data_IF_147909326440
#
_entry.id   IF_147909326440
#
_cell.length_a   1.000
_cell.length_b   1.000
_cell.length_c   1.000
_cell.angle_alpha   90.00
_cell.angle_beta   90.00
_cell.angle_gamma   90.00
#
_symmetry.space_group_name_H-M   'P 1'
#
loop_
_entity.id
_entity.type
_entity.pdbx_description
1 polymer ?
#
# COMPACT_ATOMS: atom_id res chain seq x y z
N UNK A 1 14.52 1.45 23.59
CA UNK A 1 13.86 1.77 22.25
C UNK A 1 12.11 2.28 22.75
N UNK A 2 12.15 3.41 22.11
CA UNK A 2 10.79 4.31 22.31
C UNK A 2 9.94 4.16 21.02
N UNK A 3 9.08 2.87 20.29
CA UNK A 3 7.64 3.46 19.53
C UNK A 3 6.99 4.13 19.40
N UNK A 4 6.91 5.05 18.74
CA UNK A 4 5.62 5.87 18.18
C UNK A 4 5.02 5.05 17.35
N UNK A 5 3.16 5.00 17.65
CA UNK A 5 2.78 4.30 16.47
C UNK A 5 1.69 5.29 16.59
N UNK A 6 1.19 6.06 17.59
CA UNK A 6 0.09 6.90 16.91
C UNK A 6 0.26 8.52 16.96
N UNK A 7 -0.63 9.57 16.50
CA UNK A 7 -0.11 11.06 16.66
C UNK A 7 1.26 11.06 15.89
N UNK A 8 1.60 10.63 15.16
CA UNK A 8 2.99 10.91 14.63
C UNK A 8 3.36 12.33 14.29
N UNK A 9 2.62 13.40 14.14
CA UNK A 9 2.67 14.35 13.99
C UNK A 9 2.72 15.85 15.00
N UNK A 10 2.00 14.85 15.73
CA UNK A 10 2.26 15.58 17.52
C UNK A 10 3.56 15.28 17.56
N UNK A 11 4.09 13.95 18.51
CA UNK A 11 4.86 13.12 18.58
C UNK A 11 6.59 13.31 18.57
N UNK A 12 6.47 13.79 16.65
CA UNK A 12 7.88 13.71 16.29
C UNK A 12 7.80 15.45 15.69
N UNK A 13 6.98 15.81 15.59
CA UNK A 13 7.07 16.90 14.62
C UNK A 13 6.57 18.63 15.60
N UNK A 14 5.50 18.55 16.38
CA UNK A 14 5.27 19.14 16.80
C UNK A 14 6.39 19.21 18.53
N UNK A 15 6.94 17.97 19.00
CA UNK A 15 7.23 17.90 20.08
C UNK A 15 8.41 18.52 19.70
N UNK A 16 9.73 18.98 18.71
CA UNK A 16 10.91 19.38 18.19
C UNK A 16 11.17 20.21 17.81
N UNK A 17 10.26 20.84 17.02
CA UNK A 17 10.03 21.70 15.53
C UNK A 17 10.89 23.06 16.76
N UNK A 18 10.23 23.28 18.40
CA UNK A 18 10.52 24.13 18.69
C UNK A 18 11.68 24.46 19.14
N UNK A 19 12.54 23.34 19.47
CA UNK A 19 13.63 23.34 20.44
C UNK A 19 14.95 22.78 19.23
N UNK A 20 14.67 22.86 17.89
CA UNK A 20 15.61 22.26 16.79
C UNK A 20 15.68 23.18 15.76
N UNK A 21 16.69 24.00 15.42
CA UNK A 21 16.57 24.85 14.06
C UNK A 21 16.81 24.25 12.52
N UNK A 22 16.90 22.53 12.72
CA UNK A 22 17.62 22.13 11.47
C UNK A 22 16.45 20.82 11.54
N UNK A 23 16.08 20.78 10.47
CA UNK A 23 15.32 18.79 9.73
C UNK A 23 15.96 18.63 8.69
N UNK A 24 16.42 17.03 8.94
CA UNK A 24 17.10 16.87 7.58
C UNK A 24 16.15 15.23 7.27
N UNK A 25 15.61 14.96 6.43
CA UNK A 25 14.81 13.84 6.09
C UNK A 25 14.93 12.85 5.04
N UNK A 26 15.03 11.90 4.88
CA UNK A 26 15.04 10.97 3.97
C UNK A 26 13.66 10.11 3.58
N UNK A 27 13.24 10.40 2.64
CA UNK A 27 11.75 9.60 2.68
C UNK A 27 11.66 8.62 1.40
N UNK A 28 10.49 8.09 0.97
CA UNK A 28 10.62 7.09 -0.32
C UNK A 28 10.35 8.67 -1.54
N UNK A 29 8.50 8.90 -0.23
CA UNK A 29 7.71 9.93 -1.22
C UNK A 29 7.46 11.11 -0.22
N UNK A 30 7.15 12.27 -1.08
CA UNK A 30 7.01 13.28 0.05
C UNK A 30 6.07 14.29 -1.22
N UNK A 31 4.88 14.87 -0.55
CA UNK A 31 3.84 15.98 -1.63
C UNK A 31 4.35 17.18 -1.27
N UNK A 32 4.12 18.33 -1.81
CA UNK A 32 4.19 19.48 -2.28
C UNK A 32 3.65 20.34 -1.10
N UNK A 33 2.16 19.40 -0.96
CA UNK A 33 0.84 19.78 0.19
C UNK A 33 2.06 19.65 1.88
N UNK A 34 1.98 18.74 1.73
CA UNK A 34 2.76 18.06 3.01
C UNK A 34 4.03 19.11 3.94
N UNK A 35 4.65 18.73 2.93
CA UNK A 35 5.88 19.93 3.14
C UNK A 35 5.25 21.87 3.18
N UNK A 36 4.65 21.88 2.37
CA UNK A 36 3.72 23.34 2.37
C UNK A 36 3.46 23.66 3.84
N UNK A 37 2.71 22.61 4.34
CA UNK A 37 2.07 22.60 6.19
C UNK A 37 3.17 22.58 6.94
N UNK A 38 4.17 21.68 6.67
CA UNK A 38 5.12 21.69 8.00
C UNK A 38 5.90 23.31 7.61
N UNK A 39 6.59 23.87 6.61
CA UNK A 39 6.61 24.87 6.58
C UNK A 39 5.68 26.33 7.18
N UNK A 40 4.64 26.07 7.18
CA UNK A 40 3.59 27.31 7.63
C UNK A 40 3.51 26.62 9.03
N UNK A 41 3.47 25.72 9.44
CA UNK A 41 3.51 25.63 11.12
C UNK A 41 4.22 25.30 11.55
N UNK A 42 6.04 25.67 10.58
CA UNK A 42 7.32 25.70 11.60
C UNK A 42 8.19 26.27 10.50
N UNK A 43 7.69 28.27 10.49
CA UNK A 43 8.41 28.81 9.52
C UNK A 43 9.70 29.07 9.87
N UNK A 44 10.41 28.75 10.74
CA UNK A 44 11.99 28.97 11.49
C UNK A 44 12.57 27.56 11.12
N UNK A 45 12.04 26.37 10.49
CA UNK A 45 12.51 25.34 10.79
C UNK A 45 13.45 25.19 9.21
N UNK A 46 14.68 25.08 9.04
CA UNK A 46 15.56 24.48 8.48
C UNK A 46 15.71 23.29 7.73
N UNK A 47 14.67 23.15 6.51
CA UNK A 47 14.80 21.76 5.84
C UNK A 47 15.48 21.43 5.07
N UNK A 48 15.86 20.16 5.16
CA UNK A 48 16.56 19.47 3.70
C UNK A 48 15.90 17.75 4.03
N UNK A 49 15.52 17.93 2.65
CA UNK A 49 14.75 16.84 2.17
C UNK A 49 15.08 15.79 0.66
N UNK A 50 15.20 14.50 1.00
CA UNK A 50 16.15 13.55 0.23
C UNK A 50 14.89 12.90 -0.37
N UNK A 51 14.31 12.95 -1.98
CA UNK A 51 13.42 11.76 -1.99
C UNK A 51 13.77 10.48 -3.02
N UNK A 52 13.78 9.47 -2.05
CA UNK A 52 14.41 8.21 -2.38
C UNK A 52 14.29 7.65 -3.36
N UNK A 53 12.82 7.90 -3.91
CA UNK A 53 11.89 7.56 -4.74
C UNK A 53 11.53 8.09 -6.05
N UNK A 54 12.57 9.06 -6.44
CA UNK A 54 11.73 10.21 -7.07
C UNK A 54 11.99 9.21 -8.60
N UNK A 55 12.84 8.41 -8.85
CA UNK A 55 13.47 7.79 -10.46
C UNK A 55 11.68 7.11 -10.82
N UNK A 56 10.42 6.85 -9.85
CA UNK A 56 9.69 6.54 -10.02
C UNK A 56 8.47 7.29 -10.93
N UNK A 57 8.82 8.62 -10.58
CA UNK A 57 8.08 9.72 -10.97
C UNK A 57 7.63 10.63 -9.87
N UNK A 58 8.19 12.01 -10.21
CA UNK A 58 7.73 13.37 -9.36
C UNK A 58 6.72 13.96 -10.19
N UNK A 59 5.10 14.40 -9.52
CA UNK A 59 4.37 15.00 -10.37
C UNK A 59 5.10 16.19 -10.50
N UNK A 60 4.35 16.92 -11.41
CA UNK A 60 4.93 18.69 -12.04
C UNK A 60 4.77 19.61 -11.02
N UNK A 61 3.63 19.27 -10.52
CA UNK A 61 2.70 20.16 -9.24
C UNK A 61 4.43 20.47 -8.06
N UNK A 62 4.47 19.20 -7.68
CA UNK A 62 5.52 18.98 -6.39
C UNK A 62 6.79 19.64 -6.87
N UNK A 63 6.71 18.83 -8.44
CA UNK A 63 8.63 19.26 -8.74
C UNK A 63 8.76 21.01 -8.69
N UNK A 64 7.34 21.30 -9.34
CA UNK A 64 7.52 23.19 -8.97
C UNK A 64 7.24 23.95 -7.87
N UNK A 65 6.81 22.88 -6.75
CA UNK A 65 6.65 23.39 -5.78
C UNK A 65 8.08 23.36 -5.16
N UNK A 66 8.24 22.23 -5.15
CA UNK A 66 10.39 22.12 -4.42
C UNK A 66 11.36 22.61 -5.19
N UNK A 67 10.81 23.46 -6.15
CA UNK A 67 11.75 24.11 -7.14
C UNK A 67 12.10 25.58 -6.31
N UNK A 68 10.41 26.37 -6.43
CA UNK A 68 9.74 27.24 -5.29
C UNK A 68 10.67 27.32 -4.07
N UNK A 69 10.33 26.64 -3.56
CA UNK A 69 11.35 26.96 -1.44
C UNK A 69 12.24 26.33 -1.55
N UNK A 70 13.10 26.28 -3.04
CA UNK A 70 14.32 25.77 -2.72
C UNK A 70 15.14 26.91 -3.13
N UNK A 71 14.38 27.20 -4.44
CA UNK A 71 15.29 28.69 -4.93
C UNK A 71 14.79 30.13 -4.04
N UNK A 72 13.70 30.00 -2.79
CA UNK A 72 13.66 30.65 -1.86
C UNK A 72 14.49 30.88 -0.75
N UNK A 73 15.03 29.87 -0.62
CA UNK A 73 16.29 29.25 0.54
C UNK A 73 15.34 28.56 1.74
N UNK A 74 13.72 28.31 1.44
CA UNK A 74 13.19 28.16 2.57
C UNK A 74 12.98 26.37 3.06
N UNK A 75 13.32 25.87 2.30
CA UNK A 75 13.81 24.39 2.04
C UNK A 75 15.05 24.51 0.96
N UNK A 76 15.84 23.08 1.46
CA UNK A 76 16.47 21.95 0.41
C UNK A 76 15.90 21.09 -0.23
N UNK A 77 15.31 20.97 -1.78
CA UNK A 77 15.02 19.25 -1.84
C UNK A 77 15.85 19.09 -3.24
N UNK A 78 16.33 17.91 -2.59
CA UNK A 78 17.12 16.93 -3.25
C UNK A 78 16.63 15.25 -4.00
N UNK A 79 16.70 15.09 -4.84
CA UNK A 79 16.19 13.48 -5.31
C UNK A 79 16.92 12.75 -5.55
N UNK A 80 16.88 11.32 -5.24
CA UNK A 80 18.54 10.52 -5.31
C UNK A 80 17.64 10.00 -6.74
N UNK A 81 19.08 10.09 -7.53
CA UNK A 81 19.36 9.76 -8.96
C UNK A 81 20.20 8.63 -8.93
N UNK A 82 20.63 7.93 -7.86
CA UNK A 82 21.33 6.38 -8.35
C UNK A 82 20.13 5.64 -8.18
N UNK A 83 20.65 4.69 -8.38
CA UNK A 83 20.33 3.29 -8.21
C UNK A 83 20.94 2.23 -7.05
N UNK A 84 20.61 1.57 -6.63
CA UNK A 84 19.49 1.54 -5.74
C UNK A 84 18.81 3.13 -4.86
N UNK A 85 17.57 2.91 -5.49
CA UNK A 85 17.00 3.93 -4.81
C UNK A 85 16.53 3.63 -3.46
N UNK A 86 16.19 4.75 -2.74
CA UNK A 86 16.24 4.85 -1.20
C UNK A 86 14.78 4.86 -0.97
N UNK A 87 14.09 3.95 -0.75
CA UNK A 87 12.85 3.39 0.25
C UNK A 87 13.39 3.53 2.09
N UNK A 88 13.95 4.23 2.55
CA UNK A 88 14.15 4.23 3.94
C UNK A 88 13.24 5.69 4.13
N UNK A 89 12.62 5.32 5.25
CA UNK A 89 12.42 7.18 6.14
C UNK A 89 13.06 7.30 7.17
N UNK A 90 13.54 8.28 7.29
CA UNK A 90 14.71 8.92 8.85
C UNK A 90 14.57 10.21 8.60
N UNK A 91 14.63 10.66 9.62
CA UNK A 91 14.27 11.89 10.11
C UNK A 91 15.17 12.51 10.91
N UNK A 92 16.18 13.47 11.08
CA UNK A 92 16.83 14.09 12.38
C UNK A 92 16.47 15.55 12.45
N UNK A 93 16.03 16.03 13.39
CA UNK A 93 16.02 17.15 13.86
C UNK A 93 17.68 17.77 15.14
N UNK A 94 17.94 18.53 14.61
CA UNK A 94 19.76 19.27 15.12
C UNK A 94 19.55 20.60 15.27
N UNK A 95 21.06 20.62 16.09
CA UNK A 95 21.45 22.57 16.29
C UNK A 95 22.68 22.40 16.50
N UNK A 96 23.12 23.07 17.09
CA UNK A 96 24.51 23.24 17.34
C UNK A 96 25.18 22.49 18.61
N UNK A 97 23.61 21.65 19.31
CA UNK A 97 24.04 21.67 20.58
C UNK A 97 23.49 19.99 20.80
N UNK A 98 22.48 19.68 20.63
CA UNK A 98 21.93 18.19 20.30
C UNK A 98 21.47 17.91 19.03
N UNK A 99 20.94 16.56 18.78
CA UNK A 99 20.05 15.91 17.93
C UNK A 99 19.27 14.66 18.45
N UNK A 100 17.92 14.48 17.62
CA UNK A 100 17.22 13.92 18.08
C UNK A 100 16.83 12.49 16.59
N UNK A 101 17.13 11.33 16.10
CA UNK A 101 16.77 10.93 15.38
C UNK A 101 15.71 9.89 15.54
N UNK A 102 14.72 9.58 14.05
CA UNK A 102 13.67 9.13 13.99
C UNK A 102 13.81 7.84 12.94
N UNK A 103 13.47 6.63 12.91
CA UNK A 103 13.54 5.71 11.73
C UNK A 103 12.19 5.17 11.49
N UNK A 104 11.50 4.61 10.84
CA UNK A 104 10.56 3.87 10.75
C UNK A 104 9.77 3.65 9.38
N UNK A 105 8.64 3.76 9.34
CA UNK A 105 7.74 3.29 7.92
C UNK A 105 6.87 4.52 7.40
N UNK A 106 7.05 5.74 8.19
CA UNK A 106 6.08 6.73 7.75
C UNK A 106 6.82 7.27 6.76
N UNK A 107 6.50 7.74 5.59
CA UNK A 107 6.90 8.81 4.42
C UNK A 107 6.79 9.88 5.54
N UNK A 108 7.35 10.78 4.59
CA UNK A 108 7.11 12.56 5.04
C UNK A 108 5.92 13.02 4.33
N UNK A 109 4.56 12.60 4.50
CA UNK A 109 3.63 12.96 3.62
C UNK A 109 2.53 12.87 4.65
N UNK A 110 1.14 13.52 4.40
CA UNK A 110 0.05 14.18 5.34
C UNK A 110 -0.27 12.00 5.35
N UNK A 111 -0.27 11.07 4.44
CA UNK A 111 -0.81 10.01 4.59
C UNK A 111 0.46 9.15 5.91
N UNK A 112 1.41 9.48 5.74
CA UNK A 112 2.79 8.69 6.96
C UNK A 112 2.36 9.34 7.95
N UNK A 113 1.57 10.25 8.02
CA UNK A 113 2.10 11.51 9.68
C UNK A 113 0.56 11.75 10.01
N UNK A 114 -0.37 11.54 9.45
CA UNK A 114 -2.23 11.47 9.70
C UNK A 114 -2.76 10.22 9.51
N UNK A 115 -2.66 9.57 8.31
CA UNK A 115 -3.98 8.30 7.88
C UNK A 115 -3.17 7.25 8.05
N UNK A 116 -2.20 6.92 8.03
CA UNK A 116 -1.85 5.16 7.83
C UNK A 116 -1.21 4.89 8.98
N UNK A 117 -1.18 3.78 9.37
CA UNK A 117 -0.91 2.74 10.88
C UNK A 117 0.68 2.59 10.22
N UNK A 118 1.35 4.03 10.62
CA UNK A 118 2.73 3.66 10.66
C UNK A 118 3.95 3.64 12.25
N UNK A 119 4.67 2.88 12.00
CA UNK A 119 5.66 2.87 13.12
C UNK A 119 6.97 3.63 12.98
N UNK A 120 7.74 4.28 14.11
CA UNK A 120 8.38 5.26 14.10
C UNK A 120 9.15 5.05 15.47
N UNK A 121 10.30 4.62 15.39
CA UNK A 121 11.36 4.57 16.42
C UNK A 121 12.23 5.58 16.35
N UNK A 122 12.39 6.03 17.95
CA UNK A 122 14.28 6.43 18.52
C UNK A 122 15.14 6.17 18.07
N UNK A 123 16.04 6.71 16.83
CA UNK A 123 17.29 6.46 17.21
C UNK A 123 18.50 6.51 18.00
N UNK A 124 18.77 5.57 18.32
CA UNK A 124 19.91 5.82 19.01
C UNK A 124 21.47 5.94 18.68
N UNK A 125 22.09 5.34 17.77
CA UNK A 125 22.89 5.84 16.75
C UNK A 125 22.76 7.20 15.75
N UNK A 126 24.50 7.90 15.64
CA UNK A 126 24.34 9.11 14.61
C UNK A 126 24.15 8.58 13.22
N UNK A 127 22.88 9.46 13.13
CA UNK A 127 22.46 9.48 11.53
C UNK A 127 23.46 10.03 10.18
N UNK A 128 24.61 10.67 10.82
CA UNK A 128 25.43 11.60 9.73
C UNK A 128 25.52 10.58 8.48
N UNK A 129 26.04 9.40 8.75
CA UNK A 129 26.21 8.42 7.70
C UNK A 129 25.56 7.93 6.43
N UNK A 130 24.76 8.08 7.06
CA UNK A 130 23.00 8.09 6.29
C UNK A 130 22.76 8.88 5.53
N UNK A 131 22.77 10.21 6.01
CA UNK A 131 22.56 11.17 5.58
C UNK A 131 23.71 11.83 4.10
N UNK A 132 24.84 11.05 4.81
CA UNK A 132 25.94 11.70 3.37
C UNK A 132 25.90 10.61 2.48
N UNK A 133 25.09 9.46 2.83
CA UNK A 133 25.13 8.71 1.81
C UNK A 133 23.99 9.28 0.55
N UNK A 134 22.66 9.76 1.60
CA UNK A 134 21.71 9.41 0.57
C UNK A 134 22.27 11.37 -0.24
N UNK A 135 22.99 12.32 0.65
CA UNK A 135 23.37 13.18 -0.17
C UNK A 135 24.36 12.94 -1.73
N UNK A 136 25.06 12.30 -1.87
CA UNK A 136 26.34 11.73 -2.45
C UNK A 136 25.36 11.25 -3.48
N UNK A 137 24.41 10.60 -3.08
CA UNK A 137 23.79 9.77 -4.45
C UNK A 137 22.29 10.83 -5.63
N UNK A 138 22.53 12.18 -4.42
CA UNK A 138 21.48 13.01 -5.21
C UNK A 138 21.62 14.28 -5.94
N UNK A 139 20.73 14.64 -6.73
CA UNK A 139 21.21 15.87 -7.24
C UNK A 139 19.80 16.95 -6.86
N UNK A 140 20.26 18.11 -6.62
CA UNK A 140 19.31 19.42 -5.65
C UNK A 140 17.55 19.28 -6.98
N UNK A 141 16.94 19.41 -6.40
CA UNK A 141 15.51 19.75 -7.83
C UNK A 141 15.75 20.94 -8.80
N UNK A 142 16.57 21.92 -8.40
CA UNK A 142 17.19 23.10 -8.91
C UNK A 142 18.43 22.62 -9.91
N UNK A 143 18.97 21.49 -10.23
CA UNK A 143 19.71 20.68 -11.17
C UNK A 143 19.21 21.27 -12.64
N UNK A 144 20.19 21.71 -13.49
CA UNK A 144 19.26 21.96 -14.97
C UNK A 144 19.37 20.26 -15.62
N UNK A 145 19.89 19.50 -15.29
CA UNK A 145 19.66 18.05 -16.00
C UNK A 145 18.94 17.63 -15.07
N UNK A 146 18.19 17.80 -13.60
CA UNK A 146 16.92 17.02 -13.12
C UNK A 146 15.95 16.21 -13.64
N UNK A 147 15.15 16.71 -14.65
CA UNK A 147 14.31 16.32 -15.72
C UNK A 147 14.91 15.07 -16.69
N UNK A 148 15.98 15.30 -16.79
CA UNK A 148 16.82 14.56 -17.50
C UNK A 148 16.97 12.70 -16.94
N UNK A 149 16.78 12.97 -15.66
CA UNK A 149 16.88 11.77 -14.93
C UNK A 149 15.80 11.69 -14.25
N UNK A 150 15.02 12.17 -13.82
CA UNK A 150 13.42 11.92 -13.24
C UNK A 150 12.66 12.09 -13.84
N UNK A 151 11.56 11.16 -13.84
CA UNK A 151 10.41 11.36 -14.91
C UNK A 151 9.67 12.22 -14.12
N UNK A 152 8.83 13.27 -14.93
CA UNK A 152 7.87 14.05 -14.65
C UNK A 152 6.97 13.18 -14.97
N UNK A 153 5.54 13.65 -13.71
CA UNK A 153 4.38 13.10 -14.58
C UNK A 153 3.30 14.00 -14.50
N UNK A 154 2.06 14.09 -15.04
CA UNK A 154 0.88 14.58 -14.94
C UNK A 154 0.06 13.96 -13.59
N UNK A 155 -0.22 14.88 -12.73
CA UNK A 155 -1.12 14.37 -12.31
C UNK A 155 -2.69 14.49 -12.62
N UNK A 156 -3.09 12.86 -12.51
CA UNK A 156 -4.24 12.99 -12.83
C UNK A 156 -4.92 13.79 -11.18
N UNK A 157 -5.84 13.93 -11.84
CA UNK A 157 -6.90 14.48 -10.72
C UNK A 157 -7.28 13.23 -9.42
N UNK A 158 -6.00 12.66 -8.72
CA UNK A 158 -6.25 11.86 -7.52
C UNK A 158 -5.58 12.89 -6.50
N UNK A 159 -6.62 13.26 -5.22
CA UNK A 159 -6.20 13.70 -4.01
C UNK A 159 -4.89 12.81 -3.56
N UNK A 160 -3.99 13.54 -3.23
CA UNK A 160 -2.51 13.50 -2.60
C UNK A 160 -2.30 12.19 -2.93
N UNK A 161 -1.83 11.13 -2.78
CA UNK A 161 -2.79 9.69 -3.64
C UNK A 161 -1.89 8.45 -2.66
N UNK A 162 -2.43 8.78 -1.55
CA UNK A 162 -2.65 7.66 -0.77
C UNK A 162 -3.85 8.47 0.35
N UNK A 163 -4.88 8.87 -0.06
CA UNK A 163 -6.44 9.13 0.56
C UNK A 163 -7.39 9.67 0.00
N UNK A 164 -8.35 8.26 -0.41
CA UNK A 164 -9.93 8.57 -0.64
C UNK A 164 -10.90 8.90 0.83
N UNK A 165 -10.84 10.29 1.76
CA UNK A 165 -11.79 10.38 2.09
C UNK A 165 -13.25 9.76 2.34
N UNK A 166 -14.00 9.68 3.36
CA UNK A 166 -15.28 10.31 3.27
C UNK A 166 -15.77 10.81 4.72
N UNK A 167 -16.50 11.88 5.15
CA UNK A 167 -16.45 12.64 6.15
C UNK A 167 -17.80 11.81 7.23
N UNK A 168 -17.75 11.84 8.28
CA UNK A 168 -18.67 11.47 9.19
C UNK A 168 -19.11 12.62 9.91
N UNK A 169 -20.26 13.38 9.95
CA UNK A 169 -20.88 13.70 11.13
C UNK A 169 -21.21 13.41 12.19
N UNK A 170 -20.87 13.63 13.09
CA UNK A 170 -21.49 13.37 14.61
C UNK A 170 -22.72 12.94 15.08
N UNK A 171 -23.53 11.47 16.05
CA UNK A 171 -23.58 11.26 16.77
C UNK A 171 -23.83 10.31 17.36
N UNK A 172 -23.49 10.27 18.17
CA UNK A 172 -23.88 9.27 19.26
C UNK A 172 -24.61 7.72 19.13
N UNK A 173 -23.90 6.40 20.13
CA UNK A 173 -24.48 6.00 20.95
C UNK A 173 -23.65 4.43 21.10
N UNK A 174 -23.78 4.39 22.62
CA UNK A 174 -22.84 3.21 23.20
C UNK A 174 -23.95 2.08 22.85
N UNK A 175 -23.11 1.00 23.09
CA UNK A 175 -23.69 -0.65 23.06
C UNK A 175 -22.35 -1.58 23.47
N UNK A 176 -21.86 -1.99 24.13
CA UNK A 176 -20.88 -3.29 24.79
C UNK A 176 -22.10 -4.31 24.11
N UNK A 177 -21.65 -5.60 23.49
CA UNK A 177 -21.97 -6.80 23.76
C UNK A 177 -21.05 -7.73 23.65
N UNK A 178 -21.04 -8.57 24.62
CA UNK A 178 -19.89 -10.05 24.59
C UNK A 178 -19.93 -11.05 23.80
N UNK A 179 -18.97 -11.71 23.87
CA UNK A 179 -18.76 -13.26 22.91
C UNK A 179 -19.47 -14.22 23.30
N UNK A 180 -19.69 -15.72 22.53
CA UNK A 180 -20.59 -15.95 22.33
C UNK A 180 -19.63 -17.74 22.09
N UNK A 181 -19.20 -18.37 22.46
CA UNK A 181 -18.32 -19.29 22.59
C UNK A 181 -19.06 -20.34 22.20
N UNK A 182 -19.15 -21.63 21.65
CA UNK A 182 -20.06 -22.79 21.48
C UNK A 182 -20.04 -23.97 19.80
N UNK A 183 -18.74 -24.56 20.07
CA UNK A 183 -18.01 -26.05 19.25
C UNK A 183 -18.86 -26.38 18.45
N UNK A 184 -18.34 -26.79 17.57
CA UNK A 184 -18.16 -28.16 16.36
C UNK A 184 -19.45 -28.57 16.24
N UNK A 185 -19.68 -28.64 14.79
CA UNK A 185 -19.72 -30.20 13.81
C UNK A 185 -19.15 -29.99 12.19
N UNK A 186 -18.81 -31.07 12.00
CA UNK A 186 -18.15 -30.85 10.63
C UNK A 186 -19.48 -31.33 9.50
N UNK A 187 -19.52 -30.56 8.62
CA UNK A 187 -20.00 -30.56 7.61
C UNK A 187 -19.54 -29.12 6.19
N UNK A 188 -18.47 -29.84 5.96
CA UNK A 188 -18.60 -28.98 4.47
C UNK A 188 -19.82 -29.21 2.87
N UNK A 189 -20.90 -28.19 2.97
CA UNK A 189 -22.06 -28.14 2.55
C UNK A 189 -22.71 -27.26 3.61
N UNK A 190 -22.58 -25.91 3.28
CA UNK A 190 -23.97 -25.04 2.57
C UNK A 190 -23.03 -23.72 2.11
N UNK A 191 -23.58 -23.80 1.01
CA UNK A 191 -22.96 -22.02 0.79
C UNK A 191 -23.42 -21.08 1.50
N UNK A 192 -22.19 -20.09 1.45
CA UNK A 192 -22.96 -18.76 2.41
C UNK A 192 -23.80 -18.28 1.04
N UNK A 193 -25.27 -18.30 1.57
CA UNK A 193 -26.14 -17.44 1.02
C UNK A 193 -26.19 -16.05 1.64
N UNK A 194 -25.66 -15.37 0.33
CA UNK A 194 -25.61 -14.23 0.29
C UNK A 194 -26.48 -13.33 0.86
N UNK A 195 -27.62 -13.79 0.45
CA UNK A 195 -29.09 -13.00 0.78
C UNK A 195 -29.38 -13.21 2.37
N UNK A 196 -28.92 -13.69 3.39
CA UNK A 196 -29.30 -13.61 4.93
C UNK A 196 -28.60 -13.00 5.86
N UNK A 197 -27.16 -12.30 5.05
CA UNK A 197 -26.51 -11.60 6.23
C UNK A 197 -26.95 -9.83 6.09
N UNK A 198 -27.59 -9.82 7.32
CA UNK A 198 -28.31 -8.10 7.77
C UNK A 198 -27.00 -7.34 7.44
N UNK A 199 -27.24 -6.19 6.61
CA UNK A 199 -26.67 -5.23 7.06
C UNK A 199 -25.13 -5.44 6.07
N UNK A 200 -24.82 -5.47 4.46
CA UNK A 200 -23.59 -5.02 3.99
C UNK A 200 -23.67 -4.52 2.67
N UNK A 201 -23.81 -2.70 2.49
CA UNK A 201 -23.68 -2.30 0.98
C UNK A 201 -22.22 -2.54 0.93
N UNK A 202 -21.99 -3.79 -0.22
CA UNK A 202 -20.95 -3.60 -0.76
C UNK A 202 -20.26 -2.54 -1.76
N UNK A 203 -19.23 -2.27 -0.92
CA UNK A 203 -18.64 -0.92 -1.83
C UNK A 203 -17.37 -1.69 -2.84
N UNK A 204 -16.64 -2.35 -2.87
CA UNK A 204 -15.71 -2.73 -3.71
C UNK A 204 -14.96 -4.42 -3.53
N UNK A 205 -15.04 -4.92 -4.46
CA UNK A 205 -14.80 -6.64 -4.50
C UNK A 205 -14.32 -6.17 -6.38
N UNK A 206 -13.22 -7.61 -6.33
CA UNK A 206 -12.84 -7.33 -7.58
C UNK A 206 -13.04 -8.95 -8.00
N UNK A 207 -12.78 -9.36 -8.96
CA UNK A 207 -12.86 -10.39 -9.90
C UNK A 207 -12.08 -10.86 -10.94
N UNK A 208 -11.20 -11.61 -9.92
CA UNK A 208 -9.58 -11.81 -10.88
C UNK A 208 -10.07 -13.24 -11.59
N UNK A 209 -9.59 -12.82 -13.16
CA UNK A 209 -9.82 -14.81 -14.19
C UNK A 209 -8.78 -15.55 -13.88
N UNK A 210 -8.97 -16.88 -13.23
CA UNK A 210 -8.51 -17.90 -13.28
C UNK A 210 -6.86 -17.98 -14.58
N UNK A 211 -7.72 -17.95 -15.72
CA UNK A 211 -7.53 -17.81 -16.74
C UNK A 211 -8.27 -17.26 -17.82
N UNK A 212 -6.87 -16.26 -18.59
CA UNK A 212 -7.29 -15.25 -19.51
C UNK A 212 -7.42 -15.77 -20.96
N UNK A 213 -8.09 -15.47 -21.40
CA UNK A 213 -8.13 -16.15 -23.17
C UNK A 213 -6.81 -16.07 -24.40
N UNK A 214 -6.26 -14.65 -23.53
CA UNK A 214 -5.34 -13.99 -24.37
C UNK A 214 -3.86 -14.69 -24.07
N UNK A 215 -3.73 -15.91 -23.23
CA UNK A 215 -2.56 -16.34 -22.28
C UNK A 215 -2.37 -17.45 -22.84
N UNK A 216 -1.35 -18.13 -23.66
CA UNK A 216 -1.51 -19.79 -23.85
C UNK A 216 -1.42 -20.70 -22.47
N UNK A 217 -2.23 -21.60 -22.39
CA UNK A 217 -2.24 -22.40 -21.38
C UNK A 217 -1.19 -22.58 -20.35
N UNK A 218 -0.41 -23.07 -21.24
CA UNK A 218 1.27 -23.66 -20.76
C UNK A 218 2.39 -22.42 -20.10
N UNK A 219 1.53 -21.23 -19.83
CA UNK A 219 2.08 -19.45 -19.50
C UNK A 219 0.99 -19.73 -18.91
N UNK A 220 -0.22 -20.06 -18.19
CA UNK A 220 -0.91 -19.61 -17.62
C UNK A 220 -0.44 -19.78 -16.07
N UNK A 221 -0.51 -18.51 -15.10
CA UNK A 221 -0.08 -18.50 -13.59
C UNK A 221 -0.46 -19.29 -13.08
N UNK A 222 -1.56 -19.49 -13.17
CA UNK A 222 -2.29 -21.18 -12.51
C UNK A 222 -1.62 -22.37 -12.62
N UNK A 223 -1.12 -22.83 -14.09
CA UNK A 223 -0.43 -23.86 -13.85
C UNK A 223 1.13 -23.76 -13.75
N UNK A 224 1.80 -22.30 -13.34
CA UNK A 224 3.19 -22.84 -12.72
C UNK A 224 3.24 -23.79 -11.84
N UNK A 225 5.12 -24.15 -11.32
CA UNK A 225 5.50 -25.18 -10.39
C UNK A 225 4.45 -24.59 -8.86
N UNK A 226 4.52 -22.79 -8.82
CA UNK A 226 4.18 -22.25 -7.44
C UNK A 226 3.10 -21.45 -8.08
N UNK A 227 2.08 -21.80 -7.66
CA UNK A 227 0.39 -21.13 -8.62
C UNK A 227 -0.06 -20.04 -8.09
N UNK A 228 -0.28 -19.24 -8.88
CA UNK A 228 -0.51 -17.40 -8.55
C UNK A 228 -1.89 -17.33 -9.83
N UNK A 229 -1.86 -15.93 -9.09
CA UNK A 229 -3.32 -15.44 -10.47
C UNK A 229 -2.35 -14.28 -10.61
N UNK A 230 -2.66 -13.84 -11.67
CA UNK A 230 -2.19 -12.85 -12.53
C UNK A 230 -3.34 -11.42 -12.30
N UNK A 231 -2.57 -10.21 -11.78
CA UNK A 231 -3.97 -8.83 -11.72
C UNK A 231 -3.67 -8.26 -12.68
N UNK A 232 -3.05 -8.42 -13.54
CA UNK A 232 -2.91 -7.60 -15.02
C UNK A 232 -4.33 -7.47 -15.86
N UNK A 233 -4.51 -6.30 -15.75
CA UNK A 233 -5.48 -5.79 -16.31
C UNK A 233 -7.07 -6.12 -15.71
N UNK A 234 -6.60 -6.58 -14.23
CA UNK A 234 -7.94 -6.29 -12.76
C UNK A 234 -7.48 -4.72 -12.56
N UNK A 235 -9.23 -4.14 -13.49
CA UNK A 235 -8.96 -2.43 -13.07
C UNK A 235 -8.96 -2.25 -11.50
N UNK A 236 -8.58 -1.27 -10.98
CA UNK A 236 -8.40 -0.97 -9.72
C UNK A 236 -8.80 -2.15 -8.59
N UNK A 237 -7.73 -3.10 -8.94
CA UNK A 237 -7.14 -4.43 -7.78
C UNK A 237 -6.70 -3.64 -6.53
N UNK A 238 -5.89 -2.46 -6.58
CA UNK A 238 -5.46 -1.67 -5.43
C UNK A 238 -6.57 -0.91 -3.98
N UNK A 239 -7.91 -1.28 -4.68
CA UNK A 239 -9.17 -0.44 -3.93
C UNK A 239 -9.51 -1.80 -3.02
N UNK A 240 -9.55 -3.16 -3.59
CA UNK A 240 -9.73 -4.26 -2.77
C UNK A 240 -8.77 -4.98 -1.92
N UNK A 241 -7.38 -4.96 -2.71
CA UNK A 241 -6.92 -6.13 -2.41
C UNK A 241 -5.13 -4.88 -2.24
N UNK A 242 -4.21 -5.07 -1.11
CA UNK A 242 -2.92 -4.13 -0.48
C UNK A 242 -1.97 -4.69 -1.34
N UNK A 243 -2.14 -4.05 -2.03
CA UNK A 243 -0.53 -4.01 -3.34
C UNK A 243 1.09 -3.93 -2.16
N UNK A 244 1.74 -5.14 -2.89
CA UNK A 244 2.87 -5.66 -1.76
C UNK A 244 2.95 -5.46 -0.27
N UNK A 245 1.86 -6.26 -0.01
CA UNK A 245 1.78 -6.71 1.65
C UNK A 245 0.99 -8.15 1.26
N UNK A 246 1.32 -8.83 2.76
CA UNK A 246 0.77 -10.01 3.23
C UNK A 246 -0.43 -9.55 3.85
N UNK A 247 -1.57 -11.02 3.56
CA UNK A 247 -2.86 -10.07 4.26
C UNK A 247 -3.53 -11.79 4.19
N UNK A 248 -4.67 -11.75 5.30
CA UNK A 248 -5.25 -13.06 5.25
C UNK A 248 -6.92 -12.91 4.33
N UNK A 249 -6.83 -14.19 3.47
CA UNK A 249 -8.14 -14.11 2.73
C UNK A 249 -8.98 -14.96 3.32
N UNK A 250 -10.14 -15.17 4.00
CA UNK A 250 -10.74 -15.73 4.53
C UNK A 250 -12.12 -16.24 3.50
N UNK A 251 -11.94 -17.74 3.67
CA UNK A 251 -12.87 -18.50 2.78
C UNK A 251 -14.03 -18.77 3.90
N UNK A 252 -14.70 -19.34 3.17
CA UNK A 252 -15.98 -20.35 4.18
C UNK A 252 -15.32 -21.38 5.16
N UNK A 253 -14.92 -21.92 5.11
CA UNK A 253 -14.17 -23.28 5.47
C UNK A 253 -12.79 -22.66 6.35
N UNK A 254 -11.48 -22.01 6.17
CA UNK A 254 -10.41 -21.18 6.35
C UNK A 254 -9.77 -20.08 5.91
N UNK A 255 -8.68 -19.72 6.60
CA UNK A 255 -8.06 -18.66 6.38
C UNK A 255 -7.20 -18.75 5.86
N UNK A 256 -6.56 -17.79 4.41
CA UNK A 256 -5.37 -18.74 3.63
C UNK A 256 -4.11 -17.10 3.84
N UNK A 257 -3.10 -17.31 3.99
CA UNK A 257 -2.28 -16.19 3.93
C UNK A 257 -1.94 -15.99 2.71
N UNK A 258 -2.22 -14.69 1.79
CA UNK A 258 -1.82 -14.40 0.66
C UNK A 258 -1.02 -13.59 0.53
N UNK A 259 0.19 -12.70 -0.47
CA UNK A 259 0.80 -11.19 -0.74
C UNK A 259 0.23 -11.11 -2.19
N UNK A 260 0.09 -9.60 -2.76
CA UNK A 260 0.33 -9.38 -4.20
C UNK A 260 2.26 -8.89 -3.89
N UNK A 261 2.60 -9.25 -5.11
CA UNK A 261 4.17 -9.78 -5.54
C UNK A 261 4.76 -8.04 -5.38
N UNK A 262 5.65 -8.24 -4.68
CA UNK A 262 6.53 -6.77 -4.21
C UNK A 262 7.06 -6.03 -5.65
N UNK A 263 7.32 -6.67 -7.10
CA UNK A 263 7.40 -6.15 -8.42
C UNK A 263 6.16 -5.57 -8.80
N UNK A 264 5.74 -5.08 -8.80
CA UNK A 264 4.54 -4.30 -9.49
C UNK A 264 3.17 -4.72 -9.07
N UNK A 265 2.71 -5.58 -7.90
CA UNK A 265 1.44 -5.83 -7.52
C UNK A 265 0.74 -6.62 -8.27
N UNK A 266 1.26 -7.32 -9.32
CA UNK A 266 0.40 -7.81 -10.73
C UNK A 266 0.38 -9.21 -10.50
N UNK A 267 0.44 -10.09 -9.51
CA UNK A 267 0.35 -11.51 -8.66
C UNK A 267 0.09 -11.27 -7.36
N UNK A 268 -1.17 -12.03 -7.25
CA UNK A 268 -1.71 -12.90 -6.15
C UNK A 268 -1.27 -14.08 -5.83
N UNK A 269 -0.35 -14.22 -5.25
CA UNK A 269 0.36 -15.26 -4.32
C UNK A 269 -0.45 -16.08 -3.07
N UNK A 270 -0.54 -17.31 -2.93
CA UNK A 270 -0.71 -17.82 -1.71
C UNK A 270 0.37 -18.69 -0.77
N UNK A 271 0.45 -18.70 0.49
CA UNK A 271 1.59 -19.30 0.69
C UNK A 271 1.52 -20.32 1.42
N UNK A 272 -0.04 -20.62 1.95
CA UNK A 272 -0.58 -21.76 2.96
C UNK A 272 -1.15 -22.83 2.11
N UNK A 273 -1.17 -22.87 0.98
CA UNK A 273 -2.39 -23.50 -0.30
C UNK A 273 -2.03 -23.60 -1.29
N UNK A 274 -2.07 -24.47 -2.32
CA UNK A 274 -1.65 -24.64 -3.86
C UNK A 274 -3.08 -23.79 -4.38
N UNK A 275 -3.21 -23.44 -4.76
CA UNK A 275 -4.44 -22.25 -5.55
C UNK A 275 -5.03 -23.56 -6.68
N UNK A 276 -3.99 -23.87 -7.30
CA UNK A 276 -4.59 -25.01 -8.47
C UNK A 276 -5.15 -26.53 -7.52
N UNK A 277 -5.32 -27.03 -7.01
CA UNK A 277 -5.55 -27.53 -6.29
C UNK A 277 -6.42 -27.63 -5.85
N UNK A 278 -6.97 -25.93 -4.80
CA UNK A 278 -7.95 -26.10 -4.39
C UNK A 278 -9.55 -25.66 -5.75
N UNK A 279 -8.91 -24.90 -6.59
CA UNK A 279 -9.54 -24.89 -7.89
C UNK A 279 -10.31 -26.10 -8.19
N UNK A 280 -9.08 -26.97 -8.42
CA UNK A 280 -9.57 -28.46 -9.21
C UNK A 280 -10.15 -29.04 -7.91
N UNK A 281 -10.27 -29.25 -6.96
CA UNK A 281 -11.46 -29.84 -5.87
C UNK A 281 -12.77 -29.28 -6.12
N UNK A 282 -12.80 -27.85 -6.26
CA UNK A 282 -14.16 -26.79 -6.41
C UNK A 282 -14.88 -27.20 -7.52
N UNK A 283 -14.32 -27.52 -8.54
CA UNK A 283 -14.86 -27.32 -9.92
C UNK A 283 -14.77 -29.08 -10.28
N UNK A 284 -14.09 -29.98 -9.49
CA UNK A 284 -14.38 -31.16 -9.56
C UNK A 284 -13.49 -32.18 -10.97
N UNK A 285 -12.54 -31.15 -11.27
CA UNK A 285 -11.20 -31.82 -12.04
C UNK A 285 -10.37 -32.28 -11.38
N UNK A 286 -9.03 -32.29 -12.72
CA UNK A 286 -7.68 -32.65 -12.30
C UNK A 286 -6.87 -31.96 -11.76
N UNK A 287 -6.24 -31.92 -10.39
CA UNK A 287 -5.19 -30.96 -10.80
C UNK A 287 -4.06 -31.04 -11.56
N UNK A 288 -3.53 -32.24 -11.68
CA UNK A 288 -2.90 -32.62 -12.29
C UNK A 288 -2.49 -32.41 -13.98
N UNK A 289 -3.99 -31.72 -14.40
CA UNK A 289 -4.03 -31.79 -16.12
C UNK A 289 -3.63 -30.06 -16.38
N UNK A 290 -3.37 -29.36 -17.28
CA UNK A 290 -3.34 -28.33 -17.50
C UNK A 290 -4.45 -27.56 -17.99
N UNK A 291 -4.78 -26.83 -16.75
CA UNK A 291 -6.36 -25.34 -16.88
C UNK A 291 -6.32 -24.79 -17.59
N UNK A 292 -7.30 -24.96 -18.73
CA UNK A 292 -7.61 -23.87 -19.74
C UNK A 292 -8.65 -23.46 -20.16
N UNK A 293 -9.22 -22.74 -20.81
CA UNK A 293 -10.43 -22.23 -21.19
C UNK A 293 -11.62 -23.08 -21.07
N UNK A 294 -11.16 -24.18 -21.88
CA UNK A 294 -12.10 -25.59 -22.05
C UNK A 294 -12.59 -25.93 -20.44
N UNK A 295 -11.72 -26.54 -20.25
CA UNK A 295 -12.14 -27.50 -18.82
C UNK A 295 -12.23 -27.08 -17.72
N UNK A 296 -11.69 -25.84 -17.00
CA UNK A 296 -11.97 -24.51 -16.12
C UNK A 296 -13.31 -23.47 -16.67
N UNK A 297 -13.38 -23.34 -17.73
CA UNK A 297 -14.68 -21.99 -18.48
C UNK A 297 -13.83 -20.68 -17.55
N UNK A 298 -14.59 -20.27 -17.81
CA UNK A 298 -15.24 -18.53 -17.42
C UNK A 298 -14.88 -18.32 -15.60
N UNK A 299 -13.97 -18.73 -14.59
CA UNK A 299 -14.13 -18.92 -13.56
C UNK A 299 -13.34 -17.77 -13.18
N UNK A 300 -13.64 -16.94 -11.90
CA UNK A 300 -12.85 -16.17 -11.98
C UNK A 300 -12.87 -16.50 -10.26
N UNK A 301 -11.83 -15.87 -9.39
CA UNK A 301 -11.66 -15.70 -8.01
C UNK A 301 -12.52 -14.10 -7.30
N UNK A 302 -13.11 -14.17 -7.01
CA UNK A 302 -14.07 -12.70 -6.65
C UNK A 302 -13.15 -12.77 -4.98
N UNK A 303 -12.40 -11.46 -4.89
CA UNK A 303 -12.54 -11.16 -3.43
C UNK A 303 -12.75 -9.33 -3.18
N UNK A 304 -13.47 -9.79 -1.85
CA UNK A 304 -14.04 -8.52 -1.17
C UNK A 304 -13.34 -8.22 -0.23
N UNK A 305 -13.84 -6.88 0.66
CA UNK A 305 -12.85 -6.54 1.60
C UNK A 305 -14.33 -5.79 2.24
N UNK A 306 -15.03 -6.62 3.60
CA UNK A 306 -16.23 -6.07 4.31
C UNK A 306 -15.29 -4.70 5.19
N UNK A 307 -15.89 -3.64 5.59
CA UNK A 307 -15.30 -2.03 5.96
C UNK A 307 -14.60 -2.22 7.04
N UNK A 308 -13.32 -2.22 7.05
CA UNK A 308 -12.63 -2.81 7.86
C UNK A 308 -12.30 -4.01 8.72
N UNK A 309 -12.84 -5.17 7.79
CA UNK A 309 -13.21 -6.43 8.45
C UNK A 309 -11.91 -7.32 6.76
N UNK A 310 -11.80 -8.44 7.43
CA UNK A 310 -11.06 -9.29 7.05
C UNK A 310 -11.27 -9.22 5.76
N UNK A 311 -10.39 -9.79 4.40
CA UNK A 311 -10.61 -9.72 2.69
C UNK A 311 -11.40 -11.99 3.03
N UNK A 312 -12.55 -11.34 2.09
CA UNK A 312 -13.19 -12.78 1.61
C UNK A 312 -12.63 -12.85 0.32
N UNK A 313 -12.87 -14.30 0.25
CA UNK A 313 -12.40 -15.02 -1.40
C UNK A 313 -13.59 -15.91 -1.40
N UNK A 314 -13.70 -15.92 -2.83
CA UNK A 314 -14.92 -17.02 -3.53
C UNK A 314 -14.72 -17.45 -4.85
N UNK A 315 -15.03 -19.15 -5.31
CA UNK A 315 -14.79 -18.81 -6.73
C UNK A 315 -16.14 -19.07 -7.52
N UNK A 316 -16.38 -17.77 -8.23
CA UNK A 316 -17.55 -17.55 -9.13
C UNK A 316 -17.30 -18.31 -10.66
N UNK A 317 -18.42 -18.89 -11.09
CA UNK A 317 -18.47 -19.02 -12.75
C UNK A 317 -19.47 -18.35 -13.47
N UNK A 318 -19.34 -17.73 -14.49
CA UNK A 318 -20.34 -17.05 -15.16
C UNK A 318 -20.92 -18.23 -16.20
N UNK A 319 -22.31 -18.63 -15.88
CA UNK A 319 -23.24 -19.65 -16.16
C UNK A 319 -23.03 -18.77 -18.10
N UNK A 320 -23.65 -19.50 -19.00
CA UNK A 320 -24.01 -19.20 -20.49
C UNK A 320 -25.60 -18.32 -20.56
N UNK A 321 -26.12 -18.12 -19.22
CA UNK A 321 -27.37 -17.56 -19.31
C UNK A 321 -27.06 -16.08 -18.59
N UNK A 322 -25.93 -15.73 -18.46
CA UNK A 322 -25.90 -14.44 -17.64
C UNK A 322 -25.73 -15.17 -15.69
N UNK A 323 -26.12 -15.78 -15.49
CA UNK A 323 -26.22 -15.91 -13.85
C UNK A 323 -25.04 -16.31 -13.01
N UNK A 324 -25.36 -15.77 -12.38
CA UNK A 324 -23.57 -16.04 -11.21
C UNK A 324 -23.86 -17.48 -10.65
N UNK A 325 -23.24 -17.92 -10.70
CA UNK A 325 -22.60 -19.55 -10.06
C UNK A 325 -21.77 -19.41 -8.50
N UNK A 326 -21.80 -18.98 -7.98
CA UNK A 326 -21.16 -19.30 -6.05
C UNK A 326 -20.54 -20.57 -5.74
N UNK A 327 -19.38 -21.25 -5.70
CA UNK A 327 -18.56 -22.43 -4.98
C UNK A 327 -18.16 -22.64 -3.57
#
# INVERSE_FOLDING_TARGET
>A
MTLIVNDLYERIMQANADEFDCLRVITGYSSGDFIKKVLSDFPNLNIELYLGMARQGVSIRDHEYYQFITQKGVAKVCYVTDKPMIHQKVMEFYNSRDRIGYVGSANFSFNGFFEQREIMTVADNNLDAVFQMAASQSMSCLDEQIEKVIPLVETAQTEDSSSTENHFGEQNDVHEEKPIEGESESSFGAGVQWQNLPYYRYDEYIDIPIIRKEVAPERAPINDDIPYLSLDGVKEYGAVLPPHQVFELNTASRVIEADTESKFGRSLRFHDVNMKELIAQKLQISADTLFTVENVGNVKLRVGRLREGPFYMELVKDNQKGEEKTF
#
